data_IF_041233390384
#
_entry.id   IF_041233390384
#
_cell.length_a   1.000
_cell.length_b   1.000
_cell.length_c   1.000
_cell.angle_alpha   90.00
_cell.angle_beta   90.00
_cell.angle_gamma   90.00
#
_symmetry.space_group_name_H-M   'P 1'
#
loop_
_entity.id
_entity.type
_entity.pdbx_description
1 polymer ?
#
# COMPACT_ATOMS: atom_id res chain seq x y z
N UNK A 1 -9.80 7.32 22.22
CA UNK A 1 -10.22 8.72 21.16
C UNK A 1 -8.79 8.71 19.96
N UNK A 2 -9.19 7.62 19.21
CA UNK A 2 -8.15 7.52 17.94
C UNK A 2 -7.95 8.67 17.30
N UNK A 3 -7.00 8.89 16.99
CA UNK A 3 -6.32 9.94 15.45
C UNK A 3 -7.13 8.58 13.99
N UNK A 4 -8.29 9.74 13.90
CA UNK A 4 -8.70 9.43 12.32
C UNK A 4 -7.56 9.32 11.38
N UNK A 5 -7.08 8.73 10.72
CA UNK A 5 -6.17 8.61 9.92
C UNK A 5 -6.72 7.80 8.38
N UNK A 6 -6.88 8.63 7.57
CA UNK A 6 -7.83 8.49 6.00
C UNK A 6 -6.15 8.36 5.38
N UNK A 7 -6.87 6.89 4.63
CA UNK A 7 -6.02 6.03 3.50
C UNK A 7 -6.57 7.36 2.42
N UNK A 8 -5.46 8.12 1.45
CA UNK A 8 -5.47 9.25 0.73
C UNK A 8 -4.70 8.74 -0.89
N UNK A 9 -3.94 7.70 -0.72
CA UNK A 9 -3.13 7.02 -1.85
C UNK A 9 -3.02 5.00 -1.70
N UNK A 10 -3.09 4.65 -2.69
CA UNK A 10 -2.69 3.09 -2.78
C UNK A 10 -2.24 3.08 -3.75
N UNK A 11 -0.54 2.13 -3.94
CA UNK A 11 -0.09 1.77 -5.69
C UNK A 11 0.44 0.76 -4.94
N UNK A 12 -0.53 -0.51 -6.10
CA UNK A 12 0.36 -1.53 -5.83
C UNK A 12 1.30 -1.84 -7.53
N UNK A 13 2.60 -2.29 -7.21
CA UNK A 13 3.74 -2.75 -7.95
C UNK A 13 4.01 -3.58 -8.14
N UNK A 14 5.14 -4.34 -8.92
CA UNK A 14 5.64 -5.19 -9.18
C UNK A 14 7.06 -5.05 -8.96
N UNK A 15 8.01 -5.86 -8.76
CA UNK A 15 9.67 -5.80 -8.94
C UNK A 15 10.23 -6.63 -8.60
N UNK A 16 11.48 -7.06 -8.58
CA UNK A 16 12.65 -8.07 -8.57
C UNK A 16 13.05 -7.94 -7.09
N UNK A 17 13.07 -8.40 -6.29
CA UNK A 17 14.14 -8.46 -4.63
C UNK A 17 15.53 -8.32 -5.24
N UNK A 18 15.70 -7.51 -4.34
CA UNK A 18 17.48 -7.46 -4.35
C UNK A 18 17.89 -8.32 -3.42
N UNK A 19 19.49 -7.98 -2.84
CA UNK A 19 20.02 -8.76 -2.01
C UNK A 19 19.64 -8.18 -0.42
N UNK A 20 18.96 -7.03 -0.86
CA UNK A 20 18.99 -6.15 0.49
C UNK A 20 17.38 -6.45 1.38
N UNK A 21 16.65 -7.06 0.28
CA UNK A 21 15.30 -7.69 0.52
C UNK A 21 15.34 -8.77 1.25
N UNK A 22 15.15 -8.59 2.78
CA UNK A 22 15.08 -9.73 3.88
C UNK A 22 13.97 -10.11 3.89
N UNK A 23 12.78 -9.96 3.04
CA UNK A 23 11.47 -11.08 2.86
C UNK A 23 11.32 -11.65 2.16
N UNK A 24 12.07 -11.96 0.90
CA UNK A 24 12.47 -13.04 -0.19
C UNK A 24 14.11 -13.24 -0.87
N UNK A 25 14.00 -14.00 -1.62
CA UNK A 25 15.11 -14.48 -2.33
C UNK A 25 15.52 -13.87 -3.10
N UNK A 26 17.06 -12.77 -3.35
CA UNK A 26 17.09 -12.76 -4.44
C UNK A 26 16.96 -13.01 -5.78
N UNK A 27 16.17 -12.13 -6.49
CA UNK A 27 15.77 -12.34 -8.38
C UNK A 27 14.26 -12.87 -7.91
N UNK A 28 13.52 -13.24 -6.82
CA UNK A 28 12.22 -13.15 -6.86
C UNK A 28 11.50 -12.20 -7.01
N UNK A 29 9.76 -12.21 -7.84
CA UNK A 29 8.99 -11.32 -7.92
C UNK A 29 8.47 -10.83 -6.43
N UNK A 30 8.35 -9.76 -6.16
CA UNK A 30 7.76 -8.85 -5.13
C UNK A 30 6.82 -8.04 -5.67
N UNK A 31 5.47 -8.34 -4.82
CA UNK A 31 4.51 -7.15 -4.92
C UNK A 31 4.59 -6.17 -3.86
N UNK A 32 5.00 -4.94 -4.09
CA UNK A 32 4.77 -3.71 -3.50
C UNK A 32 3.60 -2.38 -3.50
N UNK A 33 3.19 -3.06 -1.82
CA UNK A 33 2.22 -1.73 -1.40
C UNK A 33 2.63 -0.63 -1.07
N UNK A 34 2.18 0.70 -1.75
CA UNK A 34 2.71 1.88 -1.33
C UNK A 34 1.74 2.65 -1.60
N UNK A 35 1.38 2.87 0.53
CA UNK A 35 0.26 3.76 0.31
C UNK A 35 0.20 5.19 1.25
N UNK A 36 -0.57 5.96 1.06
CA UNK A 36 -0.12 7.25 2.13
C UNK A 36 -1.66 7.79 2.52
N UNK A 37 -1.02 7.93 3.90
CA UNK A 37 -2.11 8.46 4.86
C UNK A 37 -2.44 9.80 5.50
N UNK A 38 -3.59 10.60 5.16
CA UNK A 38 -3.60 11.89 5.66
C UNK A 38 -3.88 11.77 7.38
N UNK A 39 -3.38 12.76 8.15
CA UNK A 39 -3.79 12.92 9.48
C UNK A 39 -4.49 13.90 9.59
N UNK A 40 -5.24 13.91 11.01
CA UNK A 40 -6.38 15.34 11.15
C UNK A 40 -5.99 16.66 10.83
N UNK A 41 -4.31 16.61 10.86
CA UNK A 41 -3.58 18.10 10.72
C UNK A 41 -3.35 18.22 9.00
N UNK A 42 -4.15 17.55 8.27
CA UNK A 42 -3.68 17.61 7.05
C UNK A 42 -2.72 17.26 6.71
N UNK A 43 -2.01 16.62 7.58
CA UNK A 43 -0.44 15.97 7.40
C UNK A 43 -0.19 14.54 6.45
N UNK A 44 0.18 14.36 5.23
CA UNK A 44 0.78 13.19 4.33
C UNK A 44 1.76 12.87 5.37
N UNK A 45 1.87 11.37 5.00
CA UNK A 45 3.25 10.62 5.09
C UNK A 45 2.70 8.88 4.51
N UNK A 46 3.68 8.44 3.91
CA UNK A 46 3.74 7.70 2.83
C UNK A 46 4.29 6.40 3.48
N UNK A 47 4.04 5.11 3.36
CA UNK A 47 4.74 4.17 4.10
C UNK A 47 4.91 3.00 2.54
N UNK A 48 5.18 1.80 2.51
CA UNK A 48 5.90 0.84 1.68
C UNK A 48 5.62 -0.62 2.45
N UNK A 49 4.94 -1.66 1.58
CA UNK A 49 5.32 -2.89 2.15
C UNK A 49 5.44 -4.03 1.52
N UNK A 50 6.53 -4.66 1.53
CA UNK A 50 6.75 -5.74 0.55
C UNK A 50 6.11 -7.06 0.61
N UNK A 51 5.72 -7.67 -0.23
CA UNK A 51 5.17 -9.55 0.25
C UNK A 51 5.59 -9.89 -1.09
N UNK A 52 5.61 -11.14 -0.77
CA UNK A 52 5.75 -12.47 -1.05
C UNK A 52 5.20 -12.89 -2.09
N UNK A 53 4.12 -12.64 -2.08
CA UNK A 53 2.58 -13.15 -2.96
C UNK A 53 1.81 -12.14 -3.33
N UNK A 54 1.34 -12.56 -4.41
CA UNK A 54 0.18 -11.05 -4.95
C UNK A 54 -1.04 -11.22 -3.97
N UNK A 55 -1.17 -12.15 -3.87
CA UNK A 55 -2.74 -11.96 -2.41
C UNK A 55 -2.87 -11.64 -1.37
N UNK A 56 -1.16 -11.83 -0.90
CA UNK A 56 -1.16 -10.92 0.19
C UNK A 56 -0.91 -9.66 -0.02
N UNK A 57 -0.66 -9.24 -1.04
CA UNK A 57 -0.26 -7.73 -1.02
C UNK A 57 -1.80 -7.17 -1.84
N UNK A 58 -2.91 -8.00 -2.30
CA UNK A 58 -4.46 -7.70 -2.59
C UNK A 58 -4.91 -7.67 -1.82
N UNK A 59 -4.46 -8.46 -0.45
CA UNK A 59 -5.49 -8.48 0.80
C UNK A 59 -5.13 -7.04 1.44
N UNK A 60 -3.60 -6.72 1.39
CA UNK A 60 -3.80 -5.47 2.07
C UNK A 60 -4.26 -4.72 1.62
N UNK A 61 -4.26 -4.06 0.18
CA UNK A 61 -5.08 -3.44 -0.65
C UNK A 61 -6.36 -3.53 0.10
N UNK A 62 -7.11 -4.51 0.39
CA UNK A 62 -8.22 -4.29 0.34
C UNK A 62 -8.25 -4.42 2.17
N UNK A 63 -7.98 -4.27 2.54
CA UNK A 63 -7.96 -3.48 4.38
C UNK A 63 -7.55 -1.96 4.14
N UNK A 64 -6.51 -1.48 3.11
CA UNK A 64 -6.42 -0.28 3.32
C UNK A 64 -7.68 0.57 2.42
N UNK A 65 -8.12 -0.23 1.68
CA UNK A 65 -9.59 0.70 1.13
C UNK A 65 -10.62 0.89 1.87
N UNK A 66 -10.63 -0.31 2.73
CA UNK A 66 -11.52 -0.12 4.11
C UNK A 66 -11.72 1.16 4.79
N UNK A 67 -10.14 1.26 4.81
CA UNK A 67 -9.66 2.71 5.84
C UNK A 67 -9.07 4.05 4.81
N UNK A 68 -10.22 4.13 3.68
CA UNK A 68 -10.13 5.00 2.63
C UNK A 68 -11.05 6.19 3.31
N UNK A 69 -10.66 7.46 2.46
CA UNK A 69 -11.56 8.69 2.84
C UNK A 69 -12.71 8.55 2.50
N UNK A 70 -13.41 8.20 3.03
CA UNK A 70 -15.17 7.58 2.73
C UNK A 70 -15.77 8.53 1.29
N UNK A 71 -15.47 9.72 1.38
CA UNK A 71 -15.87 10.67 0.34
C UNK A 71 -14.76 10.19 -1.61
N UNK A 72 -13.98 9.95 -1.45
CA UNK A 72 -12.57 9.37 -2.61
C UNK A 72 -13.40 7.61 -3.34
N UNK A 73 -13.56 7.98 -4.30
CA UNK A 73 -14.19 6.51 -4.87
C UNK A 73 -12.94 6.00 -5.24
N UNK A 74 -12.51 4.09 -5.04
CA UNK A 74 -11.34 3.81 -5.19
C UNK A 74 -10.68 3.60 -6.23
N UNK A 75 -11.22 4.02 -7.38
CA UNK A 75 -10.39 4.67 -8.64
C UNK A 75 -9.20 6.21 -8.22
N UNK A 76 -9.73 6.63 -7.67
CA UNK A 76 -9.42 7.82 -7.04
C UNK A 76 -8.06 7.64 -5.96
N UNK A 77 -7.99 6.71 -5.33
CA UNK A 77 -7.20 6.43 -3.75
C UNK A 77 -6.00 5.18 -5.04
N UNK A 78 -6.75 3.82 -5.77
CA UNK A 78 -5.79 2.70 -6.05
C UNK A 78 -5.72 2.85 -7.81
N UNK A 79 -4.27 2.27 -7.27
CA UNK A 79 -3.68 2.34 -9.10
C UNK A 79 -2.66 1.22 -8.91
N UNK A 80 -3.27 0.18 -9.84
CA UNK A 80 -2.69 -1.27 -9.67
C UNK A 80 -1.71 -0.84 -11.45
N UNK A 81 -0.31 -1.16 -10.89
CA UNK A 81 0.58 -1.09 -11.65
C UNK A 81 1.51 -2.23 -11.95
N UNK A 82 1.13 -3.60 -11.71
CA UNK A 82 1.57 -4.69 -11.58
C UNK A 82 1.91 -5.31 -13.01
#
# INVERSE_FOLDING_TARGET
MGLVLDIVRIELTTRTAGSDDHVALPGMPLWVVDWTRRDRLGRERSWSAPHVTEAGARRMVANLLAERVPELPVEAVFTDRT
#
